data_IF_466222073558
#
_entry.id   IF_466222073558
#
_cell.length_a   1.000
_cell.length_b   1.000
_cell.length_c   1.000
_cell.angle_alpha   90.00
_cell.angle_beta   90.00
_cell.angle_gamma   90.00
#
_symmetry.space_group_name_H-M   'P 1'
#
loop_
_entity.id
_entity.type
_entity.pdbx_description
1 polymer ?
#
# COMPACT_ATOMS: atom_id res chain seq x y z
N UNK A 1 5.06 -19.63 -22.45
CA UNK A 1 3.98 -20.28 -22.47
C UNK A 1 4.28 -22.05 -23.05
N UNK A 2 5.18 -22.22 -24.03
CA UNK A 2 5.51 -23.31 -25.12
C UNK A 2 6.05 -24.19 -24.09
N UNK A 3 6.82 -23.38 -23.00
CA UNK A 3 7.81 -24.92 -22.07
C UNK A 3 6.83 -25.24 -20.80
N UNK A 4 5.91 -24.05 -20.59
CA UNK A 4 5.11 -24.24 -19.34
C UNK A 4 3.90 -23.24 -19.45
N UNK A 5 2.79 -23.70 -19.49
CA UNK A 5 1.34 -22.77 -19.90
C UNK A 5 1.19 -22.51 -19.16
N UNK A 6 0.85 -22.97 -17.64
CA UNK A 6 0.82 -21.68 -16.24
C UNK A 6 1.35 -20.90 -15.82
N UNK A 7 2.70 -20.43 -16.41
CA UNK A 7 3.91 -19.63 -16.01
C UNK A 7 2.86 -17.93 -16.09
N UNK A 8 3.49 -17.63 -14.54
CA UNK A 8 3.29 -16.44 -14.78
C UNK A 8 4.62 -15.06 -15.19
N UNK A 9 4.43 -14.79 -15.86
CA UNK A 9 4.75 -13.53 -16.23
C UNK A 9 5.11 -11.52 -15.70
N UNK A 10 5.84 -11.28 -15.23
CA UNK A 10 6.17 -10.39 -14.71
C UNK A 10 6.94 -9.42 -15.58
N UNK A 11 6.83 -8.16 -16.32
CA UNK A 11 7.39 -7.14 -17.29
C UNK A 11 8.14 -6.37 -16.17
N UNK A 12 9.14 -6.00 -16.11
CA UNK A 12 10.15 -4.38 -15.65
C UNK A 12 9.56 -3.74 -16.92
N UNK A 13 8.39 -2.66 -16.57
CA UNK A 13 7.95 -1.57 -17.58
C UNK A 13 7.96 -0.15 -16.78
N UNK A 14 8.71 0.15 -17.01
CA UNK A 14 8.84 1.78 -16.41
C UNK A 14 7.59 2.73 -16.41
N UNK A 15 7.06 2.43 -17.39
CA UNK A 15 5.59 3.29 -17.92
C UNK A 15 4.55 2.48 -18.05
N UNK A 16 3.74 3.00 -19.03
CA UNK A 16 2.17 2.13 -19.12
C UNK A 16 2.38 1.20 -20.16
N UNK A 17 2.27 -0.24 -19.23
CA UNK A 17 2.59 -0.98 -20.04
C UNK A 17 1.33 -1.67 -20.95
N UNK A 18 -0.11 -0.79 -20.97
CA UNK A 18 -0.95 -1.24 -22.22
C UNK A 18 -0.63 -2.46 -23.06
N UNK A 19 0.37 -2.05 -23.82
CA UNK A 19 0.81 -2.77 -25.16
C UNK A 19 1.07 -4.97 -24.73
N UNK A 20 1.87 -4.39 -23.52
CA UNK A 20 2.26 -5.54 -22.85
C UNK A 20 1.48 -6.49 -22.18
N UNK A 21 0.43 -5.85 -21.82
CA UNK A 21 -0.77 -6.29 -20.99
C UNK A 21 -1.84 -7.34 -21.73
N UNK A 22 -2.08 -7.92 -22.78
CA UNK A 22 -3.10 -7.82 -24.17
C UNK A 22 -3.11 -9.29 -23.69
N UNK A 23 -2.53 -10.26 -23.17
CA UNK A 23 -2.90 -11.50 -22.69
C UNK A 23 -1.89 -12.40 -23.37
N UNK A 24 -1.06 -11.99 -24.59
CA UNK A 24 -0.10 -12.68 -24.98
C UNK A 24 1.68 -12.38 -24.90
N UNK A 25 1.81 -11.51 -24.05
CA UNK A 25 3.08 -11.13 -23.29
C UNK A 25 3.22 -11.34 -21.64
N UNK A 26 2.80 -10.17 -20.63
CA UNK A 26 2.91 -10.38 -19.77
C UNK A 26 1.52 -10.40 -19.19
N UNK A 27 1.69 -11.26 -17.47
CA UNK A 27 0.30 -11.49 -17.23
C UNK A 27 0.51 -10.03 -16.02
N UNK A 28 1.17 -9.40 -15.72
CA UNK A 28 1.71 -8.17 -14.61
C UNK A 28 3.04 -7.51 -15.21
N UNK A 29 3.11 -6.26 -14.47
CA UNK A 29 4.14 -5.70 -14.28
C UNK A 29 4.61 -5.06 -13.12
N UNK A 30 6.13 -4.83 -13.06
CA UNK A 30 6.41 -4.17 -11.72
C UNK A 30 5.41 -2.25 -11.71
N UNK A 31 4.98 -2.29 -10.55
CA UNK A 31 4.13 -1.43 -11.24
C UNK A 31 4.33 0.11 -10.45
N UNK A 32 5.62 0.26 -11.18
CA UNK A 32 6.08 1.89 -11.08
C UNK A 32 5.21 3.09 -10.77
N UNK A 33 4.03 2.99 -11.38
CA UNK A 33 3.19 4.07 -11.32
C UNK A 33 2.56 4.11 -9.68
N UNK A 34 2.23 2.61 -9.18
CA UNK A 34 1.90 2.67 -7.78
C UNK A 34 3.02 2.98 -7.09
N UNK A 35 4.08 2.88 -6.93
CA UNK A 35 5.49 3.38 -6.66
C UNK A 35 5.42 5.18 -6.10
N UNK A 36 5.39 5.61 -7.62
CA UNK A 36 5.62 6.97 -7.74
C UNK A 36 4.26 7.81 -7.14
N UNK A 37 3.13 7.13 -7.01
CA UNK A 37 1.97 7.68 -6.49
C UNK A 37 2.00 7.74 -5.10
N UNK A 38 2.35 6.50 -4.40
CA UNK A 38 2.80 5.87 -2.90
C UNK A 38 3.74 7.24 -2.53
N UNK A 39 4.59 7.43 -3.19
CA UNK A 39 6.05 8.37 -2.81
C UNK A 39 5.52 9.53 -2.48
N UNK A 40 5.10 10.43 -3.72
CA UNK A 40 4.38 11.61 -3.93
C UNK A 40 3.28 11.92 -2.86
N UNK A 41 2.56 10.76 -2.51
CA UNK A 41 1.05 10.83 -1.63
C UNK A 41 1.94 10.68 0.21
N UNK A 42 2.06 9.56 0.27
CA UNK A 42 2.84 9.71 1.54
C UNK A 42 3.79 9.79 2.02
N UNK A 43 5.13 9.21 0.94
CA UNK A 43 6.37 9.88 1.03
C UNK A 43 6.58 11.22 1.12
N UNK A 44 6.54 12.33 0.28
CA UNK A 44 6.98 13.64 0.16
C UNK A 44 5.84 14.31 0.95
N UNK A 45 4.30 13.61 0.46
CA UNK A 45 3.15 14.50 1.16
C UNK A 45 2.77 15.85 -0.18
N UNK A 46 3.19 15.50 -1.26
CA UNK A 46 3.00 16.37 -2.40
C UNK A 46 1.48 16.63 -3.07
N UNK A 47 1.22 15.35 -3.18
CA UNK A 47 -0.27 15.28 -3.16
C UNK A 47 -1.52 15.59 -2.10
N UNK A 48 -2.47 16.20 -2.37
CA UNK A 48 -3.71 16.06 -1.95
C UNK A 48 -3.98 14.67 -2.00
N UNK A 49 -5.35 14.27 -0.63
CA UNK A 49 -6.10 13.08 -0.90
C UNK A 49 -6.88 12.67 -2.20
N UNK A 50 -7.62 14.14 -2.51
CA UNK A 50 -8.14 13.64 -3.72
C UNK A 50 -7.46 13.43 -5.05
N UNK A 51 -6.51 13.92 -4.83
CA UNK A 51 -5.52 14.23 -6.09
C UNK A 51 -5.10 12.72 -5.97
N UNK A 52 -4.73 11.90 -5.25
CA UNK A 52 -3.91 10.87 -4.73
C UNK A 52 -5.03 9.93 -5.36
N UNK A 53 -6.48 10.14 -4.62
CA UNK A 53 -7.65 8.96 -5.17
C UNK A 53 -7.99 8.82 -6.15
N UNK A 54 -7.92 10.46 -6.99
CA UNK A 54 -7.88 10.72 -8.66
C UNK A 54 -7.02 9.87 -9.44
N UNK A 55 -5.64 9.56 -9.26
CA UNK A 55 -4.72 9.58 -9.91
C UNK A 55 -4.63 7.78 -9.54
N UNK A 56 -4.68 7.17 -8.51
CA UNK A 56 -4.60 5.72 -8.08
C UNK A 56 -6.06 5.54 -8.73
N UNK A 57 -7.29 5.95 -8.58
CA UNK A 57 -8.33 5.05 -9.38
C UNK A 57 -8.15 5.48 -10.74
N UNK A 58 -7.58 6.29 -11.50
CA UNK A 58 -6.91 6.33 -12.80
C UNK A 58 -6.03 5.29 -13.49
N UNK A 59 -5.06 4.95 -12.37
CA UNK A 59 -4.10 3.33 -12.63
C UNK A 59 -5.21 2.19 -12.05
N UNK A 60 -5.51 1.97 -11.72
CA UNK A 60 -6.35 0.91 -11.14
C UNK A 60 -7.47 0.35 -12.15
N UNK A 61 -8.13 1.48 -12.95
CA UNK A 61 -9.00 0.80 -14.14
C UNK A 61 -8.79 1.42 -15.56
N UNK A 62 -7.73 1.76 -15.58
CA UNK A 62 -6.40 1.87 -17.09
C UNK A 62 -6.58 0.33 -17.71
N UNK A 63 -6.45 -0.95 -16.92
CA UNK A 63 -6.36 -2.05 -17.39
C UNK A 63 -7.40 -2.91 -16.87
N UNK A 64 -8.25 -4.20 -17.68
CA UNK A 64 -8.78 -4.39 -17.30
C UNK A 64 -8.14 -5.04 -16.09
N UNK A 65 -9.64 -5.11 -15.25
CA UNK A 65 -9.71 -5.45 -13.85
C UNK A 65 -8.75 -6.47 -13.42
N UNK A 66 -9.05 -7.92 -14.27
CA UNK A 66 -8.39 -9.33 -13.74
C UNK A 66 -6.56 -9.21 -13.98
N UNK A 67 -5.97 -7.64 -14.59
CA UNK A 67 -4.55 -7.24 -14.59
C UNK A 67 -3.91 -6.43 -13.37
N UNK A 68 -5.42 -5.58 -13.42
CA UNK A 68 -5.25 -4.21 -12.10
C UNK A 68 -5.10 -5.36 -11.39
N UNK A 69 -5.89 -6.52 -10.60
CA UNK A 69 -5.86 -7.36 -9.62
C UNK A 69 -3.88 -8.27 -9.46
N UNK A 70 -3.17 -8.31 -10.51
CA UNK A 70 -2.59 -8.57 -10.81
C UNK A 70 -1.06 -8.03 -10.72
N UNK A 71 -1.44 -6.74 -10.85
CA UNK A 71 -0.03 -5.72 -10.91
C UNK A 71 0.74 -5.87 -9.70
N UNK A 72 2.16 -6.38 -9.72
CA UNK A 72 3.11 -6.43 -8.58
C UNK A 72 3.37 -4.86 -8.03
N UNK A 73 2.43 -4.89 -7.03
CA UNK A 73 2.86 -3.27 -6.24
C UNK A 73 4.02 -3.07 -5.17
N UNK A 74 4.88 -2.49 -5.63
CA UNK A 74 6.39 -2.04 -4.92
C UNK A 74 5.80 -0.51 -4.12
N UNK A 75 6.63 -0.15 -2.95
CA UNK A 75 7.28 1.14 -2.66
C UNK A 75 8.41 1.56 -3.34
N UNK A 76 9.23 0.82 -3.02
CA UNK A 76 10.44 0.64 -3.29
C UNK A 76 11.21 -0.44 -4.14
N UNK A 77 11.97 -0.72 -4.76
CA UNK A 77 13.53 -1.41 -5.14
C UNK A 77 14.55 -1.44 -4.75
N UNK A 78 15.60 -2.18 -5.55
CA UNK A 78 16.64 -2.08 -5.96
C UNK A 78 17.26 -1.08 -7.19
N UNK A 79 16.15 -0.50 -7.79
CA UNK A 79 16.23 0.20 -8.86
C UNK A 79 15.50 2.04 -8.02
N UNK A 80 15.34 2.08 -7.15
CA UNK A 80 15.11 3.37 -6.50
C UNK A 80 15.21 3.55 -5.36
N UNK A 81 14.96 4.46 -4.81
CA UNK A 81 15.71 5.28 -3.30
C UNK A 81 14.16 4.19 -2.25
N UNK A 82 15.16 3.87 -0.80
CA UNK A 82 14.50 3.02 0.02
C UNK A 82 12.98 4.08 0.41
N UNK A 83 12.11 3.17 0.76
CA UNK A 83 10.83 4.42 1.01
C UNK A 83 10.86 5.40 1.87
N UNK A 84 11.20 4.48 3.24
CA UNK A 84 11.86 5.56 4.23
C UNK A 84 12.19 6.93 4.39
N UNK A 85 13.29 6.77 3.21
CA UNK A 85 14.14 7.81 3.08
C UNK A 85 13.26 9.37 2.18
N UNK A 86 12.50 8.80 1.61
CA UNK A 86 11.24 9.51 1.14
C UNK A 86 9.77 10.26 1.92
N UNK A 87 10.28 9.65 3.38
CA UNK A 87 9.72 9.87 4.64
C UNK A 87 10.23 10.64 5.40
N UNK A 88 11.87 11.11 5.15
CA UNK A 88 12.13 11.81 5.93
C UNK A 88 12.84 10.83 6.73
N UNK A 89 12.63 9.68 7.23
CA UNK A 89 12.59 9.02 8.26
C UNK A 89 11.54 8.66 9.10
N UNK A 90 10.30 9.30 8.76
CA UNK A 90 9.15 9.07 9.33
C UNK A 90 8.54 7.87 8.85
N UNK A 91 8.28 6.85 10.45
CA UNK A 91 8.18 5.12 10.33
C UNK A 91 6.65 5.31 10.31
N UNK A 92 6.14 6.19 11.01
CA UNK A 92 4.77 6.11 10.95
C UNK A 92 4.05 6.47 9.17
N UNK A 93 4.77 7.36 8.22
CA UNK A 93 4.25 7.73 7.42
C UNK A 93 4.30 6.17 6.22
N UNK A 94 5.70 5.60 6.21
CA UNK A 94 5.88 4.51 5.57
C UNK A 94 4.92 3.02 6.24
N UNK A 95 4.84 3.27 7.16
CA UNK A 95 3.60 2.27 7.96
C UNK A 95 2.65 2.40 7.14
N UNK A 96 2.22 3.47 7.21
CA UNK A 96 0.98 4.23 6.29
C UNK A 96 0.87 3.74 5.32
N UNK A 97 1.83 4.22 4.45
CA UNK A 97 2.27 3.47 3.15
C UNK A 97 2.32 2.00 2.81
N UNK A 98 2.67 1.21 3.43
CA UNK A 98 2.60 -0.42 3.63
C UNK A 98 1.26 -0.94 3.92
N UNK A 99 0.88 -0.21 4.98
CA UNK A 99 -0.55 -0.68 5.24
C UNK A 99 -1.70 -0.34 3.95
N UNK A 100 -1.58 1.04 2.90
CA UNK A 100 -1.98 0.72 2.04
C UNK A 100 -2.01 -0.03 0.88
N UNK A 101 -0.57 -0.31 0.95
CA UNK A 101 0.22 -1.12 0.19
C UNK A 101 -0.04 -3.17 0.23
N UNK A 102 -0.82 -2.86 1.41
CA UNK A 102 -1.64 -4.24 1.88
C UNK A 102 -3.29 -4.70 1.64
N UNK A 103 -3.81 -3.35 1.71
CA UNK A 103 -5.07 -3.08 1.47
C UNK A 103 -5.84 -2.60 0.35
N UNK A 104 -4.89 -2.01 -0.58
CA UNK A 104 -4.86 -1.61 -1.78
C UNK A 104 -5.61 -3.08 -3.04
N UNK A 105 -5.49 -2.28 -4.59
CA UNK A 105 -6.00 -3.38 -5.55
C UNK A 105 -4.44 -4.02 -5.84
N UNK A 106 -3.86 -4.92 -6.89
CA UNK A 106 -2.89 -5.35 -6.88
C UNK A 106 -2.13 -6.61 -5.74
N UNK A 107 -1.29 -6.92 -5.99
CA UNK A 107 0.16 -7.95 -5.85
C UNK A 107 0.95 -7.14 -4.63
N UNK A 108 0.52 -7.05 -3.43
CA UNK A 108 1.64 -6.39 -2.48
C UNK A 108 3.29 -7.52 -2.63
N UNK A 109 4.17 -6.55 -2.93
CA UNK A 109 5.96 -6.88 -3.12
C UNK A 109 6.45 -6.07 -1.77
N UNK A 110 7.19 -6.13 -0.98
CA UNK A 110 8.32 -5.74 -0.15
C UNK A 110 9.28 -6.16 -0.49
N UNK A 111 10.55 -5.16 -0.29
CA UNK A 111 12.00 -5.00 -0.92
C UNK A 111 12.16 -5.35 0.66
N UNK A 112 13.46 -6.63 0.46
CA UNK A 112 14.31 -6.39 1.88
C UNK A 112 14.69 -5.39 2.22
N UNK A 113 14.93 -5.23 4.00
CA UNK A 113 15.01 -4.37 4.70
C UNK A 113 14.13 -3.07 5.40
N UNK A 114 12.82 -3.18 4.40
CA UNK A 114 11.91 -2.18 4.31
C UNK A 114 11.07 -2.75 5.90
N UNK A 115 11.18 -3.86 6.68
CA UNK A 115 10.29 -4.63 7.43
C UNK A 115 11.58 -4.25 8.91
N UNK A 116 12.49 -3.71 8.90
CA UNK A 116 13.88 -3.57 10.05
C UNK A 116 14.17 -1.63 9.86
N UNK A 117 13.40 -0.72 8.65
CA UNK A 117 13.37 0.63 8.37
C UNK A 117 14.84 1.06 7.39
N UNK A 118 15.16 0.22 7.04
CA UNK A 118 16.34 0.61 6.12
C UNK A 118 16.12 1.92 5.19
N UNK A 119 17.12 2.58 4.84
CA UNK A 119 17.34 4.03 4.61
C UNK A 119 18.36 4.05 3.43
N UNK A 120 18.13 4.66 2.92
CA UNK A 120 18.80 4.74 1.61
C UNK A 120 18.66 5.58 0.03
N UNK A 121 18.83 7.03 0.16
CA UNK A 121 18.58 8.04 -1.42
C UNK A 121 19.57 7.42 -2.94
N UNK A 122 21.01 7.15 -2.47
CA UNK A 122 22.21 6.87 -3.54
C UNK A 122 21.76 5.30 -3.58
N UNK A 123 21.96 4.80 -4.63
CA UNK A 123 22.34 3.52 -5.59
C UNK A 123 22.79 2.56 -4.70
N UNK A 124 23.96 2.95 -4.05
CA UNK A 124 24.98 2.32 -3.49
C UNK A 124 24.26 2.00 -1.89
N UNK A 125 23.57 2.69 -1.51
CA UNK A 125 22.57 3.10 0.22
C UNK A 125 21.39 2.07 -0.35
N UNK A 126 20.44 2.21 -1.08
CA UNK A 126 19.11 1.47 -1.49
C UNK A 126 20.14 -0.11 -2.17
N UNK A 127 21.15 -0.50 -2.18
CA UNK A 127 21.48 -1.65 -2.35
C UNK A 127 22.17 -2.40 -1.74
N UNK A 128 22.61 -1.92 -0.49
CA UNK A 128 23.50 -1.85 0.33
C UNK A 128 23.11 -3.27 0.96
N UNK A 129 24.34 -4.26 1.46
CA UNK A 129 23.54 -5.62 2.04
C UNK A 129 22.74 -5.44 3.32
N UNK A 130 22.70 -6.47 3.85
CA UNK A 130 21.27 -6.05 5.28
C UNK A 130 22.86 -6.48 6.68
N UNK A 131 23.02 -5.52 7.28
CA UNK A 131 23.39 -5.02 8.54
C UNK A 131 22.69 -6.17 9.52
N UNK A 132 22.63 -7.50 9.78
CA UNK A 132 21.87 -7.69 10.66
C UNK A 132 22.41 -7.89 12.09
N UNK A 133 23.84 -7.53 12.47
CA UNK A 133 24.13 -6.65 14.00
C UNK A 133 23.21 -5.02 14.30
N UNK A 134 23.28 -4.23 13.48
CA UNK A 134 22.15 -3.44 13.47
C UNK A 134 20.75 -3.38 13.42
N UNK A 135 20.24 -4.40 12.84
CA UNK A 135 19.18 -5.11 12.77
C UNK A 135 18.71 -5.78 13.73
N UNK A 136 19.63 -6.58 14.79
CA UNK A 136 18.99 -6.87 16.31
C UNK A 136 18.94 -6.47 17.07
N UNK A 137 20.12 -5.53 16.98
CA UNK A 137 19.66 -3.96 18.11
C UNK A 137 18.80 -3.22 18.33
N UNK A 138 18.23 -2.84 16.96
CA UNK A 138 17.38 -2.20 16.53
C UNK A 138 16.08 -3.01 16.67
N UNK A 139 15.73 -4.16 16.08
CA UNK A 139 14.58 -5.23 16.96
C UNK A 139 14.63 -5.32 18.68
N UNK A 140 15.66 -5.31 19.20
CA UNK A 140 15.24 -5.63 21.10
C UNK A 140 15.23 -4.30 21.23
N UNK A 141 15.61 -2.38 20.76
CA UNK A 141 14.51 -1.52 20.66
C UNK A 141 13.45 -1.50 20.55
N UNK A 142 12.99 -1.39 19.26
CA UNK A 142 11.70 -1.73 19.13
C UNK A 142 10.97 -2.63 19.91
N UNK A 143 11.10 -3.75 19.94
CA UNK A 143 10.06 -4.50 21.14
C UNK A 143 10.34 -3.85 22.87
N UNK A 144 10.80 -2.90 23.00
CA UNK A 144 10.80 -2.08 24.15
C UNK A 144 9.60 -0.76 23.81
N UNK A 145 8.98 -0.67 22.67
CA UNK A 145 8.42 0.90 22.34
C UNK A 145 7.08 0.81 21.80
N UNK A 146 6.88 -0.46 21.24
CA UNK A 146 5.66 -1.16 20.59
C UNK A 146 5.84 -1.90 18.84
N UNK A 147 5.65 -3.09 19.17
CA UNK A 147 5.19 -3.56 17.70
C UNK A 147 6.09 -3.34 16.60
N UNK A 148 7.11 -4.06 16.19
CA UNK A 148 8.20 -3.98 14.78
C UNK A 148 7.20 -3.95 13.69
N UNK A 149 7.72 -3.13 12.55
CA UNK A 149 6.84 -3.63 11.08
C UNK A 149 6.82 -4.95 10.68
N UNK A 150 7.35 -5.90 10.90
CA UNK A 150 7.77 -6.85 10.53
C UNK A 150 6.24 -7.74 11.27
N UNK A 151 6.30 -7.33 12.34
CA UNK A 151 5.19 -7.86 13.04
C UNK A 151 3.62 -7.76 12.26
N UNK A 152 3.36 -5.88 12.24
CA UNK A 152 2.52 -5.22 11.35
C UNK A 152 2.30 -6.13 10.09
N UNK A 153 3.38 -6.27 9.09
CA UNK A 153 3.37 -7.24 8.16
C UNK A 153 2.68 -8.17 8.01
N UNK A 154 3.29 -9.01 8.94
CA UNK A 154 3.11 -10.26 9.82
C UNK A 154 0.85 -10.23 10.11
N UNK A 155 0.58 -9.13 10.92
CA UNK A 155 -1.10 -9.09 10.69
C UNK A 155 -1.82 -8.28 9.18
N UNK A 156 -1.23 -7.99 8.52
CA UNK A 156 -1.87 -7.26 7.57
C UNK A 156 -1.78 -8.40 5.99
N UNK A 157 -1.21 -9.51 6.28
CA UNK A 157 -0.85 -10.55 5.43
C UNK A 157 -2.17 -11.20 5.80
N UNK A 158 -2.39 -11.70 7.26
CA UNK A 158 -3.34 -12.30 7.65
C UNK A 158 -4.69 -11.87 7.45
N UNK A 159 -4.83 -10.60 7.56
CA UNK A 159 -5.91 -9.68 7.47
C UNK A 159 -6.09 -9.91 6.06
N UNK A 160 -5.08 -9.91 4.35
CA UNK A 160 -5.09 -10.16 3.27
C UNK A 160 -5.73 -11.51 2.90
N UNK A 161 -5.26 -12.71 3.27
CA UNK A 161 -5.55 -14.03 3.18
C UNK A 161 -6.57 -14.13 3.87
N UNK A 162 -7.66 -13.72 5.07
CA UNK A 162 -8.69 -13.56 5.63
C UNK A 162 -9.72 -13.17 4.63
N UNK A 163 -9.42 -11.74 4.42
CA UNK A 163 -10.35 -11.12 3.27
C UNK A 163 -9.97 -11.38 1.83
N UNK A 164 -11.26 -12.20 1.19
CA UNK A 164 -11.20 -12.18 -0.27
C UNK A 164 -11.36 -10.80 -0.84
N UNK A 165 -11.95 -10.01 -0.58
CA UNK A 165 -12.22 -8.57 -0.78
C UNK A 165 -11.17 -7.80 -1.25
N UNK A 166 -10.21 -8.01 -0.07
CA UNK A 166 -8.65 -7.59 -0.72
C UNK A 166 -7.89 -8.24 -1.90
N UNK A 167 -7.91 -9.25 -1.90
CA UNK A 167 -7.63 -9.84 -2.66
C UNK A 167 -8.43 -9.83 -4.44
N UNK A 168 -9.34 -9.85 -4.61
CA UNK A 168 -10.22 -10.06 -5.70
C UNK A 168 -11.34 -8.94 -5.47
N UNK A 169 -11.68 -8.24 -4.57
CA UNK A 169 -12.85 -7.50 -4.63
C UNK A 169 -12.88 -6.20 -5.75
N UNK A 170 -13.78 -5.55 -5.86
CA UNK A 170 -14.06 -4.05 -6.20
C UNK A 170 -13.19 -3.05 -5.27
N UNK A 171 -12.97 -1.77 -6.42
CA UNK A 171 -12.47 -0.83 -4.99
C UNK A 171 -13.67 0.42 -5.39
N UNK A 172 -13.95 1.37 -4.49
CA UNK A 172 -14.71 2.23 -4.20
C UNK A 172 -14.05 3.13 -3.38
N UNK A 173 -13.68 4.38 -3.65
CA UNK A 173 -14.03 5.36 -2.58
C UNK A 173 -15.20 5.84 -2.16
N UNK A 174 -14.75 6.13 -0.93
CA UNK A 174 -16.19 6.32 -0.08
C UNK A 174 -15.74 7.87 0.68
N UNK A 175 -15.50 8.18 1.16
CA UNK A 175 -14.69 9.42 1.61
C UNK A 175 -12.90 10.37 1.13
N UNK A 176 -13.05 11.14 0.61
CA UNK A 176 -11.69 12.02 1.23
C UNK A 176 -12.26 13.24 1.19
N UNK A 177 -11.11 13.57 2.32
CA UNK A 177 -11.39 14.93 2.83
C UNK A 177 -9.58 15.70 2.67
N UNK A 178 -9.55 16.39 2.09
CA UNK A 178 -8.26 16.95 1.87
C UNK A 178 -7.33 18.03 3.08
N UNK A 179 -8.56 19.19 4.03
CA UNK A 179 -8.47 19.51 5.10
C UNK A 179 -8.00 18.74 6.55
N UNK A 180 -8.90 17.16 6.16
CA UNK A 180 -8.42 16.25 7.86
C UNK A 180 -7.06 15.40 7.17
N UNK A 181 -6.76 14.97 6.33
CA UNK A 181 -6.07 14.60 5.33
C UNK A 181 -6.66 13.01 5.28
N UNK A 182 -7.57 12.73 5.20
CA UNK A 182 -8.43 11.18 5.35
C UNK A 182 -9.09 11.08 3.79
N UNK A 183 -9.02 9.74 3.99
CA UNK A 183 -9.11 8.87 2.79
C UNK A 183 -9.65 7.74 3.27
N UNK A 184 -10.99 6.97 2.70
CA UNK A 184 -11.41 6.23 2.86
C UNK A 184 -12.01 5.55 1.79
N UNK A 185 -11.95 3.98 1.91
CA UNK A 185 -12.06 3.35 0.49
C UNK A 185 -12.85 2.22 1.25
N UNK A 186 -14.15 1.46 -0.25
CA UNK A 186 -14.74 -0.09 0.22
C UNK A 186 -13.80 -1.16 -0.89
N UNK A 187 -13.32 -1.98 0.11
CA UNK A 187 -13.00 -3.22 -0.85
C UNK A 187 -14.26 -4.53 -0.67
N UNK A 188 -14.82 -4.66 -1.90
CA UNK A 188 -15.92 -5.99 -1.90
C UNK A 188 -16.01 -6.87 -2.48
N UNK A 189 -16.01 -8.33 -2.23
CA UNK A 189 -16.22 -9.55 -3.48
C UNK A 189 -17.44 -10.27 -2.88
N UNK A 190 -18.93 -10.10 -3.30
CA UNK A 190 -19.89 -10.87 -2.69
C UNK A 190 -20.26 -10.56 -1.28
N UNK A 191 -20.54 -11.12 -0.28
CA UNK A 191 -20.48 -10.54 1.14
C UNK A 191 -19.48 -9.89 1.88
N UNK A 192 -18.30 -10.76 1.45
CA UNK A 192 -16.99 -10.04 2.37
C UNK A 192 -16.81 -8.23 1.75
N UNK A 193 -17.31 -7.30 2.90
CA UNK A 193 -17.29 -6.24 2.48
C UNK A 193 -16.13 -5.61 3.34
N UNK A 194 -15.25 -4.98 3.02
CA UNK A 194 -14.13 -4.46 4.28
C UNK A 194 -13.86 -2.42 3.93
N UNK A 195 -14.15 -1.80 4.82
CA UNK A 195 -13.50 -0.46 4.51
C UNK A 195 -12.30 -0.67 4.94
N UNK A 196 -11.42 0.59 4.57
CA UNK A 196 -10.27 0.66 4.98
C UNK A 196 -10.13 2.21 5.05
N UNK A 197 -9.53 2.78 6.29
CA UNK A 197 -9.48 4.48 6.34
C UNK A 197 -8.44 4.71 6.72
N UNK A 198 -7.68 5.57 6.50
CA UNK A 198 -6.26 6.22 6.44
C UNK A 198 -6.23 7.49 7.04
N UNK A 199 -5.27 8.46 7.77
CA UNK A 199 -5.10 9.25 8.13
C UNK A 199 -3.97 10.26 7.98
N UNK A 200 -3.45 10.98 7.10
CA UNK A 200 -2.47 11.40 6.67
C UNK A 200 -2.08 12.73 7.19
N UNK A 201 -2.94 12.72 8.06
CA UNK A 201 -3.03 14.22 8.64
C UNK A 201 -2.38 14.22 9.60
N UNK A 202 -1.49 15.52 10.41
CA UNK A 202 -0.99 15.57 11.76
C UNK A 202 -1.86 15.31 13.03
N UNK A 203 -3.28 15.82 12.99
CA UNK A 203 -4.29 15.12 14.27
C UNK A 203 -4.61 13.70 14.32
N UNK A 204 -5.16 13.94 15.09
CA UNK A 204 -6.50 12.97 15.42
C UNK A 204 -7.74 13.37 14.46
N UNK A 205 -8.01 12.41 14.17
CA UNK A 205 -9.69 12.26 13.49
C UNK A 205 -10.94 11.86 13.96
N UNK A 206 -11.96 11.81 13.74
CA UNK A 206 -13.20 11.12 14.47
C UNK A 206 -14.18 11.56 13.47
N UNK A 207 -14.12 9.88 12.67
CA UNK A 207 -15.50 9.52 11.94
C UNK A 207 -16.88 9.14 12.19
N UNK A 208 -17.92 9.37 11.80
CA UNK A 208 -19.53 8.64 11.92
C UNK A 208 -20.05 8.27 10.92
N UNK A 209 -21.30 7.99 10.82
CA UNK A 209 -21.71 7.55 9.91
C UNK A 209 -22.48 9.29 9.19
N UNK A 210 -21.88 10.43 9.80
CA UNK A 210 -22.05 11.38 8.98
C UNK A 210 -20.98 11.50 7.84
N UNK A 211 -19.78 11.02 8.02
CA UNK A 211 -18.95 10.86 6.87
C UNK A 211 -18.88 9.99 6.44
N UNK A 212 -19.32 8.69 6.64
CA UNK A 212 -19.17 6.97 5.96
C UNK A 212 -20.66 6.64 6.60
N UNK A 213 -21.22 6.65 5.32
CA UNK A 213 -22.61 5.86 6.16
C UNK A 213 -22.69 4.76 6.60
N UNK A 214 -21.75 3.58 6.04
CA UNK A 214 -21.54 2.70 6.45
C UNK A 214 -21.08 2.36 7.58
N UNK A 215 -21.02 3.46 8.53
CA UNK A 215 -20.75 2.84 9.69
C UNK A 215 -21.91 3.10 10.79
N UNK A 216 -23.11 3.42 10.40
CA UNK A 216 -24.11 3.07 10.80
C UNK A 216 -24.10 4.04 12.29
N UNK A 217 -23.51 3.06 13.65
CA UNK A 217 -24.00 3.85 14.88
C UNK A 217 -22.18 3.79 15.35
N UNK A 218 -21.51 2.91 14.42
CA UNK A 218 -20.02 2.92 15.03
C UNK A 218 -19.37 4.28 14.67
N UNK A 219 -18.28 4.73 15.49
CA UNK A 219 -17.29 5.57 15.37
C UNK A 219 -15.75 5.12 15.07
N UNK A 220 -14.74 5.79 14.05
CA UNK A 220 -13.81 5.24 13.83
C UNK A 220 -12.78 6.89 14.56
N UNK A 221 -11.73 6.24 15.77
CA UNK A 221 -10.59 7.34 15.88
C UNK A 221 -9.63 6.80 15.04
N UNK A 222 -9.10 7.83 14.02
CA UNK A 222 -7.91 7.77 13.41
C UNK A 222 -6.83 9.20 14.33
N UNK A 223 -5.90 7.90 14.81
CA UNK A 223 -4.69 9.15 15.24
C UNK A 223 -3.80 9.29 13.72
N UNK A 224 -2.95 10.63 14.30
CA UNK A 224 -1.85 11.10 12.99
C UNK A 224 -1.37 9.79 12.14
N UNK A 225 -1.41 9.70 10.95
CA UNK A 225 -0.43 8.66 9.76
C UNK A 225 -0.51 7.63 10.50
N UNK A 226 -2.71 6.93 11.05
CA UNK A 226 -2.85 5.42 11.13
C UNK A 226 -3.77 5.26 10.05
N UNK A 227 -3.83 3.77 10.31
CA UNK A 227 -4.70 3.41 8.96
C UNK A 227 -5.26 2.07 9.84
N UNK A 228 -6.88 2.19 9.35
CA UNK A 228 -7.78 1.14 10.24
C UNK A 228 -8.38 0.25 9.32
N UNK A 229 -9.14 -0.36 9.40
CA UNK A 229 -9.74 -1.44 8.67
C UNK A 229 -11.01 -2.49 9.55
N UNK A 230 -11.99 -1.95 9.18
CA UNK A 230 -13.10 -2.32 9.46
C UNK A 230 -14.27 -3.29 8.43
N UNK A 231 -14.61 -4.37 8.66
CA UNK A 231 -15.68 -5.74 7.95
C UNK A 231 -17.03 -4.77 8.15
N UNK A 232 -17.82 -4.60 7.16
CA UNK A 232 -18.77 -4.17 7.29
C UNK A 232 -20.01 -5.31 6.47
N UNK A 233 -20.79 -5.54 7.69
CA UNK A 233 -21.90 -6.59 7.30
C UNK A 233 -23.43 -6.53 6.86
#
# INVERSE_FOLDING_TARGET
RAVKEDIFLIGEIWEEAGIWLQGDQFDSTMNYTFSYLCRDFFGKGELSVSEFDAQMQRMIYRYPWQVSLAQMNFLDSHDIPRFLSYCNGNRKRMELAFFYLFMGVGVPSVFYGDEVYIEGMKELEYRAAMDWQAVMEQQAENNRIQGNLAEKFSCWIALRKEHVALRKGNYRTIYCNDMMGVYVFLRSFGDDKVLVFLNTGTGSVTLTSVEVPQLQEKRIILSSCEGKLLVVL
#
